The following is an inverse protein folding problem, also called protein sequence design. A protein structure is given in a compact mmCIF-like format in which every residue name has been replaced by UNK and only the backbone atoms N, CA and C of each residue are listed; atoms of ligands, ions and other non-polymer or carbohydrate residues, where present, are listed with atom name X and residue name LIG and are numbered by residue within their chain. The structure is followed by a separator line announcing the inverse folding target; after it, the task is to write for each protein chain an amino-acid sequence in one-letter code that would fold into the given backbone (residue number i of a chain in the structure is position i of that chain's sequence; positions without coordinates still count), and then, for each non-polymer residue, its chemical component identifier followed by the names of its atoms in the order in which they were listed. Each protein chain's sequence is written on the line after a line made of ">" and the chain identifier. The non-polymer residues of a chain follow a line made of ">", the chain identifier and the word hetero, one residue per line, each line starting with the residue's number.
data_IF_140712663445
#
_entry.id   IF_140712663445
#
_cell.length_a   1.000
_cell.length_b   1.000
_cell.length_c   1.000
_cell.angle_alpha   90.00
_cell.angle_beta   90.00
_cell.angle_gamma   90.00
#
_symmetry.space_group_name_H-M   'P 1'
#
loop_
_entity.id
_entity.type
_entity.pdbx_description
1 polymer ?
#
# COMPACT_ATOMS: atom_id res chain seq x y z
N UNK A 1 13.36 -20.24 20.14
CA UNK A 1 13.33 -19.43 18.61
C UNK A 1 14.13 -20.03 17.43
N UNK A 2 14.72 -20.97 16.75
CA UNK A 2 15.41 -21.27 15.70
C UNK A 2 14.46 -20.27 14.77
N UNK A 3 14.87 -19.33 14.01
CA UNK A 3 14.23 -18.74 12.27
C UNK A 3 14.95 -19.79 11.62
N UNK A 4 14.11 -20.78 11.10
CA UNK A 4 14.94 -21.28 10.01
C UNK A 4 13.79 -20.46 8.63
N UNK A 5 15.06 -19.83 8.21
CA UNK A 5 14.43 -19.48 6.43
C UNK A 5 15.22 -20.07 5.21
N UNK A 6 14.24 -20.90 4.77
CA UNK A 6 14.99 -21.14 3.29
C UNK A 6 14.57 -20.75 1.93
N UNK A 7 15.22 -20.38 1.31
CA UNK A 7 15.16 -19.06 0.34
C UNK A 7 14.99 -19.92 -0.81
N UNK A 8 13.96 -20.70 -1.28
CA UNK A 8 13.79 -21.00 -3.19
C UNK A 8 14.04 -20.64 -3.95
N UNK A 9 14.95 -20.35 -4.71
CA UNK A 9 14.33 -19.43 -6.47
C UNK A 9 13.49 -20.59 -6.82
N UNK A 10 12.34 -20.05 -7.11
CA UNK A 10 11.09 -20.38 -8.32
C UNK A 10 10.38 -19.95 -9.21
N UNK A 11 10.52 -20.44 -10.07
CA UNK A 11 9.98 -19.80 -11.45
C UNK A 11 8.08 -19.85 -12.08
N UNK A 12 7.84 -18.62 -10.78
CA UNK A 12 6.47 -18.41 -10.13
C UNK A 12 5.71 -17.54 -11.48
N UNK A 13 4.53 -18.00 -12.26
CA UNK A 13 3.78 -17.59 -12.55
C UNK A 13 3.34 -16.11 -11.93
N UNK A 14 3.45 -15.62 -11.22
CA UNK A 14 3.38 -14.46 -10.56
C UNK A 14 4.68 -13.91 -10.32
N UNK A 15 5.19 -12.69 -11.15
CA UNK A 15 6.55 -11.64 -10.82
C UNK A 15 5.63 -11.01 -9.67
N UNK A 16 7.20 -10.52 -8.85
CA UNK A 16 6.96 -9.93 -7.84
C UNK A 16 5.93 -10.06 -6.72
N UNK A 17 5.90 -11.58 -6.84
CA UNK A 17 4.95 -12.27 -5.38
C UNK A 17 5.85 -13.54 -4.41
N UNK A 18 5.47 -13.17 -3.35
CA UNK A 18 6.25 -13.76 -2.37
C UNK A 18 5.25 -15.29 -1.71
N UNK A 19 6.01 -16.68 -2.07
CA UNK A 19 4.69 -17.53 -0.92
C UNK A 19 5.94 -18.19 -0.28
N UNK A 20 4.64 -18.10 1.33
CA UNK A 20 5.14 -18.51 2.07
C UNK A 20 4.79 -20.33 2.92
N UNK A 21 5.45 -20.79 2.90
CA UNK A 21 4.92 -22.26 3.04
C UNK A 21 5.17 -22.83 4.42
N UNK A 22 4.55 -23.62 5.38
CA UNK A 22 5.39 -24.16 6.77
C UNK A 22 4.54 -25.24 6.64
N UNK A 23 5.58 -26.20 6.61
CA UNK A 23 5.43 -27.97 7.19
C UNK A 23 5.25 -28.06 8.60
N UNK A 24 4.14 -28.86 8.77
CA UNK A 24 4.34 -29.20 10.07
C UNK A 24 3.93 -30.83 10.22
N UNK A 25 4.06 -31.60 11.23
CA UNK A 25 3.72 -32.49 11.71
C UNK A 25 1.89 -32.77 12.14
N UNK A 26 1.12 -33.40 11.43
CA UNK A 26 -0.24 -33.39 11.78
C UNK A 26 -1.13 -33.88 12.97
N UNK A 27 0.39 -35.45 13.57
CA UNK A 27 0.14 -35.56 14.72
C UNK A 27 -0.09 -34.91 16.25
N UNK A 28 1.06 -33.60 15.46
CA UNK A 28 1.21 -32.69 17.48
C UNK A 28 0.11 -31.61 16.70
N UNK A 29 -0.58 -31.36 16.21
CA UNK A 29 -1.81 -31.01 16.09
C UNK A 29 -3.16 -31.39 16.05
N UNK A 30 -3.25 -32.42 16.22
CA UNK A 30 -4.54 -33.02 17.08
C UNK A 30 -5.25 -33.62 15.87
N UNK A 31 -4.92 -33.16 14.73
CA UNK A 31 -5.31 -34.03 13.59
C UNK A 31 -6.30 -32.49 12.68
N UNK A 32 -6.48 -31.34 13.20
CA UNK A 32 -6.53 -30.13 12.61
C UNK A 32 -5.84 -29.39 11.83
N UNK A 33 -6.60 -28.69 11.12
CA UNK A 33 -5.89 -27.87 9.93
C UNK A 33 -4.86 -26.58 11.29
N UNK A 34 -3.90 -26.89 11.26
CA UNK A 34 -2.96 -25.48 11.79
C UNK A 34 -3.68 -23.81 11.30
N UNK A 35 -3.71 -23.00 12.48
CA UNK A 35 -3.87 -21.58 11.53
C UNK A 35 -2.47 -21.09 11.82
N UNK A 36 -2.07 -20.55 10.49
CA UNK A 36 -0.96 -19.54 10.43
C UNK A 36 -1.45 -18.31 10.90
N UNK A 37 -1.02 -17.59 11.51
CA UNK A 37 -1.09 -16.25 11.22
C UNK A 37 0.50 -15.92 11.51
N UNK A 38 0.67 -14.71 10.50
CA UNK A 38 1.77 -14.02 9.81
C UNK A 38 1.38 -12.36 10.39
N UNK A 39 2.34 -11.94 10.87
CA UNK A 39 3.21 -10.15 10.67
C UNK A 39 4.00 -9.80 9.74
N UNK A 40 3.47 -9.39 8.20
CA UNK A 40 4.10 -8.94 7.32
C UNK A 40 3.80 -7.37 7.33
N UNK A 41 4.26 -6.43 6.44
CA UNK A 41 4.62 -5.76 5.49
C UNK A 41 4.09 -6.16 4.26
N UNK A 42 2.97 -5.29 4.25
CA UNK A 42 2.36 -5.39 2.97
C UNK A 42 3.33 -5.36 1.64
N UNK A 43 2.54 -4.84 0.66
CA UNK A 43 2.98 -4.68 -1.06
C UNK A 43 4.00 -3.47 -1.04
N UNK A 44 5.28 -3.15 -1.66
CA UNK A 44 5.57 -1.87 -2.17
C UNK A 44 5.07 -1.36 -3.39
N UNK A 45 4.96 -0.27 -3.27
CA UNK A 45 4.37 0.38 -3.82
C UNK A 45 4.77 1.76 -4.53
N UNK A 46 3.81 2.24 -5.82
CA UNK A 46 5.26 3.55 -5.90
C UNK A 46 4.36 4.67 -5.55
N UNK A 47 5.22 5.77 -4.73
CA UNK A 47 5.01 7.04 -3.95
C UNK A 47 5.97 8.00 -4.46
N UNK A 48 5.91 9.51 -4.11
CA UNK A 48 6.86 10.63 -4.27
C UNK A 48 7.93 10.63 -4.13
N UNK A 49 9.34 10.67 -4.92
CA UNK A 49 10.28 10.52 -4.60
C UNK A 49 11.17 11.03 -3.75
N UNK A 50 10.23 12.59 -2.85
CA UNK A 50 10.42 13.45 -2.02
C UNK A 50 9.92 12.66 -0.51
N UNK A 51 8.79 11.65 -0.83
CA UNK A 51 8.46 11.47 0.63
C UNK A 51 8.73 9.91 0.87
N UNK A 52 8.97 10.19 2.69
CA UNK A 52 9.34 9.26 3.44
C UNK A 52 8.36 8.45 4.27
N UNK A 53 7.86 7.02 3.77
CA UNK A 53 7.14 6.59 4.56
C UNK A 53 7.11 6.15 5.70
N UNK A 54 7.90 6.03 6.62
CA UNK A 54 8.69 5.63 8.12
C UNK A 54 8.30 6.88 8.69
N UNK A 55 8.87 8.21 8.28
CA UNK A 55 8.89 9.19 8.78
C UNK A 55 7.34 10.09 8.60
N UNK A 56 6.71 9.83 7.16
CA UNK A 56 5.68 10.68 6.74
C UNK A 56 5.67 11.44 6.41
N UNK A 57 7.38 12.37 6.15
CA UNK A 57 7.60 13.65 5.84
C UNK A 57 7.82 13.48 4.00
N UNK A 58 7.56 15.02 3.94
CA UNK A 58 8.07 14.99 2.46
C UNK A 58 8.83 15.94 2.41
N UNK A 59 10.01 15.83 1.89
CA UNK A 59 11.56 16.42 1.57
C UNK A 59 10.43 17.59 0.49
N UNK A 60 11.56 19.68 0.89
CA UNK A 60 11.27 20.03 0.35
C UNK A 60 12.38 20.44 -0.53
N UNK A 61 13.25 19.43 -0.70
CA UNK A 61 14.98 19.80 -1.39
C UNK A 61 15.43 18.57 -1.56
N UNK A 62 16.27 18.41 -2.15
CA UNK A 62 16.78 17.17 -2.50
C UNK A 62 16.59 16.24 -3.97
N UNK A 63 16.56 15.01 -4.41
CA UNK A 63 15.80 14.48 -5.18
C UNK A 63 14.13 14.05 -5.32
N UNK A 64 13.58 14.63 -6.30
CA UNK A 64 12.55 14.34 -6.39
C UNK A 64 11.56 15.50 -6.16
N UNK A 65 12.78 17.09 -6.08
CA UNK A 65 12.29 18.07 -5.90
C UNK A 65 12.59 19.09 -6.74
N UNK A 66 11.57 19.75 -7.52
CA UNK A 66 11.94 21.22 -7.99
C UNK A 66 11.18 22.82 -7.32
N UNK A 67 12.18 23.69 -6.90
CA UNK A 67 11.44 24.43 -6.31
C UNK A 67 10.76 24.30 -4.60
N UNK A 68 10.66 23.29 -4.07
CA UNK A 68 10.67 23.07 -2.67
C UNK A 68 9.21 22.24 -2.82
N UNK A 69 8.67 21.76 -3.83
CA UNK A 69 7.75 20.97 -4.50
C UNK A 69 8.07 19.74 -4.89
N UNK A 70 6.99 19.23 -4.81
CA UNK A 70 7.56 17.58 -5.32
C UNK A 70 7.63 17.94 -6.80
N UNK A 71 8.19 16.76 -7.88
CA UNK A 71 8.42 17.39 -9.17
C UNK A 71 7.65 16.54 -10.05
N UNK A 72 7.00 15.21 -9.77
CA UNK A 72 6.24 14.61 -10.43
C UNK A 72 7.25 12.89 -10.10
N UNK A 73 7.91 12.61 -9.58
CA UNK A 73 9.00 11.67 -10.04
C UNK A 73 8.93 10.48 -9.01
N UNK A 74 8.35 9.22 -9.08
CA UNK A 74 8.20 7.96 -7.59
C UNK A 74 9.61 7.37 -7.59
N UNK A 75 9.74 6.86 -6.82
CA UNK A 75 10.00 5.67 -6.52
C UNK A 75 9.25 4.56 -5.58
N UNK A 76 10.00 3.53 -5.43
CA UNK A 76 9.20 2.28 -4.61
C UNK A 76 9.58 2.07 -3.49
N UNK A 77 8.50 2.24 -2.51
CA UNK A 77 8.39 1.92 -1.10
C UNK A 77 7.24 1.55 -0.32
N UNK A 78 7.46 0.72 0.47
CA UNK A 78 6.04 -0.14 1.48
C UNK A 78 5.52 1.59 2.24
N UNK A 79 4.03 1.55 1.98
CA UNK A 79 3.17 2.49 2.71
C UNK A 79 1.75 2.09 3.07
N UNK A 80 1.53 2.33 3.98
CA UNK A 80 0.11 2.44 4.44
C UNK A 80 -0.83 4.02 4.18
N UNK A 81 -0.20 4.82 3.60
CA UNK A 81 -1.20 6.03 2.76
C UNK A 81 -1.92 5.62 2.29
N UNK A 82 -3.19 5.80 2.61
CA UNK A 82 -4.06 5.42 2.07
C UNK A 82 -4.39 6.00 0.37
N UNK A 83 -4.05 7.03 0.42
CA UNK A 83 -4.01 8.00 -1.20
C UNK A 83 -2.77 6.93 -2.03
N UNK A 84 -1.59 6.77 -1.59
CA UNK A 84 -0.60 6.18 -2.55
C UNK A 84 -1.05 4.47 -2.70
N UNK A 85 -1.39 3.76 -1.61
CA UNK A 85 -2.48 2.49 -1.93
C UNK A 85 -3.61 2.33 -2.61
N UNK A 86 -4.08 3.97 -2.90
CA UNK A 86 -5.63 3.55 -3.92
C UNK A 86 -4.79 4.32 -5.07
N UNK A 87 -3.81 4.75 -5.45
CA UNK A 87 -2.65 5.10 -6.95
C UNK A 87 -2.44 3.49 -7.48
N UNK A 88 -1.85 2.95 -6.30
CA UNK A 88 -1.03 1.33 -7.01
C UNK A 88 -2.41 0.57 -7.31
N UNK A 89 -3.50 0.39 -6.44
CA UNK A 89 -4.53 -0.21 -6.73
C UNK A 89 -5.52 -0.23 -8.14
N UNK A 90 -5.66 1.50 -8.54
CA UNK A 90 -6.07 2.08 -9.62
C UNK A 90 -5.17 1.79 -10.80
N UNK A 91 -3.97 1.58 -10.47
CA UNK A 91 -2.90 1.84 -12.15
C UNK A 91 -2.53 0.04 -12.04
N UNK A 92 -2.27 -0.65 -11.20
CA UNK A 92 -1.51 -1.93 -11.36
C UNK A 92 -2.79 -2.79 -12.33
N UNK A 93 -1.68 -3.26 -13.40
CA UNK A 93 -2.54 -4.26 -14.52
C UNK A 93 -2.60 -5.72 -14.05
N UNK A 94 -2.21 -6.01 -12.84
CA UNK A 94 -2.73 -7.46 -12.53
C UNK A 94 -3.59 -7.99 -11.41
N UNK A 95 -3.47 -6.94 -10.62
CA UNK A 95 -4.72 -6.60 -9.63
C UNK A 95 -5.29 -5.43 -9.34
N UNK A 96 -5.38 -5.22 -10.06
CA UNK A 96 -6.03 -3.14 -9.63
C UNK A 96 -6.67 -3.19 -11.29
N UNK A 97 -7.02 -2.11 -11.68
CA UNK A 97 -7.82 -1.71 -12.95
C UNK A 97 -6.70 -0.71 -13.89
N UNK A 98 -5.27 -1.40 -13.82
CA UNK A 98 -4.75 -1.02 -14.69
C UNK A 98 -4.74 -0.68 -16.11
N UNK A 99 -5.60 -1.89 -16.87
CA UNK A 99 -6.03 -2.03 -18.11
C UNK A 99 -7.16 -0.96 -18.43
N UNK A 100 -7.88 -0.25 -17.25
CA UNK A 100 -8.78 0.85 -17.85
C UNK A 100 -8.37 2.30 -17.44
N UNK A 101 -7.53 2.33 -16.29
CA UNK A 101 -7.29 3.41 -15.73
C UNK A 101 -5.46 3.56 -15.95
N UNK A 102 -5.49 4.46 -16.74
CA UNK A 102 -3.86 4.78 -16.91
C UNK A 102 -3.38 6.24 -15.53
N UNK A 103 -2.01 6.07 -15.87
CA UNK A 103 -1.26 7.37 -14.77
C UNK A 103 -1.66 8.38 -15.19
N UNK A 104 -2.07 8.73 -16.86
CA UNK A 104 -2.86 9.98 -17.07
C UNK A 104 -4.24 10.46 -16.65
N UNK A 105 -5.03 9.67 -16.44
CA UNK A 105 -5.94 9.71 -15.72
C UNK A 105 -6.30 10.00 -14.48
N UNK A 106 -5.53 9.97 -13.44
CA UNK A 106 -5.09 10.19 -12.38
C UNK A 106 -4.50 11.94 -11.62
N UNK A 107 -5.46 12.51 -11.31
CA UNK A 107 -4.58 14.04 -11.05
C UNK A 107 -4.04 13.80 -9.15
N UNK A 108 -2.87 13.39 -9.92
CA UNK A 108 -1.52 12.77 -8.80
C UNK A 108 -0.89 14.29 -8.57
N UNK A 109 -1.23 15.33 -8.61
CA UNK A 109 -1.06 16.76 -7.67
C UNK A 109 -2.10 16.79 -6.59
N UNK A 110 -3.73 16.32 -6.54
CA UNK A 110 -4.41 17.10 -5.92
C UNK A 110 -4.27 15.30 -5.35
N UNK A 111 -3.84 14.32 -6.08
CA UNK A 111 -3.70 13.25 -4.97
C UNK A 111 -2.67 12.87 -3.98
N UNK A 112 -1.68 14.29 -4.12
CA UNK A 112 -0.14 14.38 -3.43
C UNK A 112 -0.69 15.14 -2.36
N UNK A 113 -2.08 16.18 -2.44
CA UNK A 113 -1.93 17.20 -0.92
C UNK A 113 -2.69 16.28 -0.21
N UNK A 114 -3.86 15.41 -0.76
CA UNK A 114 -4.81 14.13 0.01
C UNK A 114 -3.72 13.27 0.86
N UNK A 115 -2.42 13.12 0.07
CA UNK A 115 -1.27 12.28 1.02
C UNK A 115 -1.23 12.97 1.77
N UNK A 116 -0.65 14.50 2.08
CA UNK A 116 0.02 15.05 2.81
C UNK A 116 -1.27 15.10 4.24
N UNK A 117 -2.13 15.68 3.54
CA UNK A 117 -3.13 15.77 4.68
C UNK A 117 -3.30 14.29 5.87
N UNK A 118 -3.45 12.94 5.20
CA UNK A 118 -3.73 11.43 5.49
C UNK A 118 -2.14 11.64 6.76
N UNK A 119 -1.24 11.67 5.93
CA UNK A 119 0.16 11.80 6.89
C UNK A 119 0.12 12.74 8.15
N UNK A 120 -0.52 13.98 8.39
CA UNK A 120 -0.43 14.76 9.37
C UNK A 120 -0.49 13.94 10.73
N UNK A 121 0.14 14.03 11.57
CA UNK A 121 0.15 13.47 13.04
C UNK A 121 -0.37 14.28 13.73
N UNK A 122 -1.49 13.38 14.36
CA UNK A 122 -2.69 14.02 15.15
C UNK A 122 -2.52 13.26 16.49
N UNK A 123 -3.20 13.92 17.73
CA UNK A 123 -2.99 13.21 18.82
C UNK A 123 -3.58 12.23 19.01
N UNK A 124 -3.55 11.19 19.99
CA UNK A 124 -3.70 10.03 20.16
C UNK A 124 -4.71 9.72 21.27
N UNK A 125 -5.06 10.58 21.83
CA UNK A 125 -5.76 10.88 23.31
C UNK A 125 -5.25 10.14 24.47
N UNK A 126 -3.78 9.47 24.22
CA UNK A 126 -3.43 8.92 25.15
C UNK A 126 -1.86 9.56 25.10
N UNK A 127 -1.37 10.84 25.16
CA UNK A 127 -0.68 11.27 24.71
C UNK A 127 0.56 11.04 24.24
N UNK A 128 0.71 10.30 23.17
CA UNK A 128 0.91 9.94 21.44
C UNK A 128 0.28 10.66 20.32
N UNK A 129 1.66 10.54 19.20
CA UNK A 129 1.21 11.04 18.13
C UNK A 129 1.24 9.81 16.95
N UNK A 130 -0.53 10.08 16.51
CA UNK A 130 -0.81 9.17 14.86
C UNK A 130 -0.75 9.79 14.00
N UNK A 131 -0.58 9.30 12.76
CA UNK A 131 -0.98 9.84 11.73
C UNK A 131 -2.55 9.59 10.95
N UNK A 132 -2.55 10.81 10.87
CA UNK A 132 -4.40 10.92 10.60
C UNK A 132 -4.80 9.72 10.09
N UNK A 133 -4.68 9.48 9.15
CA UNK A 133 -5.35 9.03 8.03
C UNK A 133 -4.33 7.16 7.37
N UNK A 134 -4.73 6.14 8.32
CA UNK A 134 -4.11 4.77 7.48
C UNK A 134 -4.81 3.84 6.74
N UNK A 135 -4.30 3.36 6.23
CA UNK A 135 -5.05 1.96 5.42
C UNK A 135 -4.11 0.72 5.46
N UNK A 136 -4.53 -0.46 6.00
CA UNK A 136 -3.89 -1.84 5.82
C UNK A 136 -4.86 -2.54 5.36
N UNK A 137 -5.10 -2.54 4.05
CA UNK A 137 -5.97 -3.84 3.46
C UNK A 137 -5.53 -5.08 2.73
N UNK A 138 -6.46 -6.33 3.30
CA UNK A 138 -5.85 -7.37 2.81
C UNK A 138 -7.13 -7.71 1.82
N UNK A 139 -6.64 -7.88 0.61
CA UNK A 139 -7.90 -8.69 -0.21
C UNK A 139 -7.76 -10.05 -0.65
N UNK A 140 -9.10 -10.42 0.17
CA UNK A 140 -9.07 -12.64 0.06
C UNK A 140 -9.72 -12.84 -1.08
N UNK A 141 -10.58 -11.89 -1.38
CA UNK A 141 -11.96 -12.30 -2.98
C UNK A 141 -11.91 -11.02 -3.79
N UNK A 142 -12.00 -12.00 -5.40
CA UNK A 142 -12.15 -10.78 -6.28
C UNK A 142 -13.46 -10.09 -5.65
N UNK A 143 -13.61 -8.95 -5.62
CA UNK A 143 -14.42 -8.04 -5.21
C UNK A 143 -14.59 -7.16 -6.77
N UNK A 144 -15.92 -5.89 -6.51
CA UNK A 144 -16.13 -4.99 -8.22
C UNK A 144 -14.81 -3.87 -7.56
N UNK A 145 -14.43 -3.83 -8.43
CA UNK A 145 -13.18 -3.03 -8.51
C UNK A 145 -13.58 -1.33 -8.14
N UNK A 146 -14.65 -0.90 -8.79
CA UNK A 146 -15.38 0.60 -8.55
C UNK A 146 -15.55 0.69 -7.33
N UNK A 147 -16.28 -0.41 -6.84
CA UNK A 147 -16.62 -0.64 -4.94
C UNK A 147 -15.57 -0.21 -4.51
N UNK A 148 -14.51 -1.06 -4.49
CA UNK A 148 -13.28 -1.30 -3.58
C UNK A 148 -12.36 0.06 -3.71
N UNK A 149 -12.50 1.02 -5.01
CA UNK A 149 -11.80 2.10 -5.32
C UNK A 149 -12.41 3.49 -4.25
N UNK A 150 -13.85 2.74 -4.43
CA UNK A 150 -14.60 4.30 -3.69
C UNK A 150 -14.86 3.64 -2.00
N UNK A 151 -14.34 2.31 -1.27
CA UNK A 151 -14.33 2.14 0.18
C UNK A 151 -13.15 2.91 0.39
N UNK A 152 -12.01 2.68 -0.60
CA UNK A 152 -10.60 2.78 -0.53
C UNK A 152 -10.54 4.78 -0.55
N UNK A 153 -11.50 5.36 -1.04
CA UNK A 153 -11.05 6.53 -1.39
C UNK A 153 -11.81 7.23 0.20
N UNK A 154 -13.17 6.35 0.43
CA UNK A 154 -14.05 7.29 1.92
C UNK A 154 -12.66 6.81 3.13
N UNK A 155 -12.10 6.26 2.83
CA UNK A 155 -10.61 5.92 4.16
C UNK A 155 -10.22 7.78 4.39
N UNK A 156 -9.81 8.40 3.30
CA UNK A 156 -9.80 9.53 3.23
C UNK A 156 -10.66 10.89 3.07
N UNK A 157 -12.03 10.16 3.28
CA UNK A 157 -13.19 11.21 2.58
C UNK A 157 -13.06 11.80 1.43
N UNK A 158 -12.16 11.34 0.62
CA UNK A 158 -12.38 11.42 -0.91
C UNK A 158 -13.56 10.73 -1.59
N UNK A 159 -13.90 11.46 -3.00
CA UNK A 159 -14.63 10.84 -3.87
C UNK A 159 -13.61 10.25 -5.09
N UNK A 160 -13.94 9.25 -5.40
CA UNK A 160 -13.42 8.86 -6.83
C UNK A 160 -14.74 9.50 -7.70
N UNK A 161 -14.59 10.45 -8.92
CA UNK A 161 -15.06 10.72 -9.93
C UNK A 161 -14.37 10.45 -11.31
N UNK A 162 -15.35 10.61 -12.09
CA UNK A 162 -14.97 10.12 -13.66
C UNK A 162 -15.21 11.14 -14.45
N UNK A 163 -14.68 12.25 -14.94
CA UNK A 163 -14.83 13.30 -15.88
C UNK A 163 -14.50 12.40 -17.16
N UNK A 164 -14.99 11.97 -17.58
CA UNK A 164 -15.17 11.72 -19.04
C UNK A 164 -14.17 11.49 -19.86
#
# INVERSE_FOLDING_TARGET
>A
VEAVAEVVDSDQEFPLTAVGCVEYDAQQFGGDIAKIAVLMRGRIVRVPANYDPETRTYATSGAGTSNGIWDGTFKEAYTNNPAWVCYDLALNPYYGLGHRIDATMVDRWNLYRIAQYCDQMVPNGMGGMHPRMTCNIYLQKQADAYAVLQDLSNIFHGMSTWDG
#
